data_IF_066931254894
#
_entry.id   IF_066931254894
#
_cell.length_a   1.000
_cell.length_b   1.000
_cell.length_c   1.000
_cell.angle_alpha   90.00
_cell.angle_beta   90.00
_cell.angle_gamma   90.00
#
_symmetry.space_group_name_H-M   'P 1'
#
loop_
_entity.id
_entity.type
_entity.pdbx_description
1 polymer ?
#
# COMPACT_ATOMS: atom_id res chain seq x y z
N UNK A 1 -10.35 16.59 2.27
CA UNK A 1 -8.91 16.85 2.83
C UNK A 1 -8.32 15.35 2.43
N UNK A 2 -6.67 15.68 1.59
CA UNK A 2 -5.96 14.27 1.93
C UNK A 2 -4.54 14.54 2.88
N UNK A 3 -5.66 13.42 3.87
CA UNK A 3 -4.36 13.19 5.09
C UNK A 3 -3.17 12.31 4.14
N UNK A 4 -1.95 13.07 4.13
CA UNK A 4 -0.86 12.51 3.43
C UNK A 4 -0.33 11.06 4.64
N UNK A 5 -0.52 10.33 4.51
CA UNK A 5 -0.06 8.87 5.70
C UNK A 5 0.62 8.83 5.13
N UNK A 6 1.96 9.07 6.29
CA UNK A 6 3.64 8.93 6.02
C UNK A 6 3.68 7.36 5.72
N UNK A 7 3.74 6.26 4.98
CA UNK A 7 3.85 4.88 5.13
C UNK A 7 5.74 4.68 5.07
N UNK A 8 6.58 4.13 6.03
CA UNK A 8 8.04 4.30 6.44
C UNK A 8 8.13 2.52 6.60
N UNK A 9 9.02 2.31 5.42
CA UNK A 9 8.85 1.12 5.30
C UNK A 9 10.52 0.70 5.27
N UNK A 10 10.86 -0.78 6.38
CA UNK A 10 12.33 -0.89 6.45
C UNK A 10 12.15 -2.06 5.09
N UNK A 11 13.99 -1.81 4.24
CA UNK A 11 14.09 -2.86 3.62
C UNK A 11 13.48 -4.43 3.60
N UNK A 12 13.63 -4.85 5.02
CA UNK A 12 13.30 -6.35 4.94
C UNK A 12 11.64 -6.30 4.95
N UNK A 13 10.67 -4.93 5.24
CA UNK A 13 9.50 -5.29 4.74
C UNK A 13 9.11 -4.73 3.53
N UNK A 14 9.99 -3.86 2.50
CA UNK A 14 9.90 -3.91 1.44
C UNK A 14 9.95 -5.61 0.36
N UNK A 15 11.12 -6.23 0.98
CA UNK A 15 11.47 -7.44 0.28
C UNK A 15 10.36 -8.07 0.93
N UNK A 16 9.38 -8.44 2.03
CA UNK A 16 8.66 -9.42 2.33
C UNK A 16 7.45 -8.92 1.15
N UNK A 17 6.90 -7.73 1.20
CA UNK A 17 5.85 -7.37 0.30
C UNK A 17 5.76 -7.81 -1.47
N UNK A 18 6.89 -7.80 -1.51
CA UNK A 18 7.64 -8.01 -3.27
C UNK A 18 7.67 -9.36 -3.13
N UNK A 19 7.72 -9.99 -2.07
CA UNK A 19 7.37 -11.84 -2.28
C UNK A 19 6.47 -12.11 -2.15
N UNK A 20 5.16 -11.55 -1.14
CA UNK A 20 4.14 -11.60 -1.23
C UNK A 20 2.88 -11.01 -2.21
N UNK A 21 3.52 -10.13 -3.22
CA UNK A 21 2.70 -9.69 -4.68
C UNK A 21 3.48 -11.07 -5.24
N UNK A 22 4.22 -11.52 -5.71
CA UNK A 22 5.21 -12.55 -7.00
C UNK A 22 3.65 -13.66 -6.26
N UNK A 23 3.76 -14.28 -5.01
CA UNK A 23 3.07 -15.16 -4.96
C UNK A 23 1.86 -15.40 -4.87
N UNK A 24 1.28 -14.20 -4.62
CA UNK A 24 -0.55 -14.00 -4.45
C UNK A 24 -0.92 -13.99 -5.85
N UNK A 25 -2.37 -14.84 -6.41
CA UNK A 25 -2.99 -14.67 -7.04
C UNK A 25 -4.30 -13.18 -6.88
N UNK A 26 -4.30 -13.12 -5.59
CA UNK A 26 -5.51 -12.38 -5.87
C UNK A 26 -4.99 -10.75 -6.25
N UNK A 27 -5.69 -10.33 -7.33
CA UNK A 27 -5.51 -9.05 -7.72
C UNK A 27 -5.95 -8.10 -6.47
N UNK A 28 -6.40 -7.70 -5.72
CA UNK A 28 -6.83 -6.87 -4.51
C UNK A 28 -5.43 -7.21 -3.63
N UNK A 29 -5.16 -7.96 -3.48
CA UNK A 29 -4.06 -8.23 -2.75
C UNK A 29 -2.83 -7.39 -3.36
N UNK A 30 -2.64 -8.00 -4.54
CA UNK A 30 -1.61 -7.22 -5.56
C UNK A 30 -1.51 -5.77 -5.42
N UNK A 31 -2.71 -5.52 -5.58
CA UNK A 31 -3.08 -4.09 -5.56
C UNK A 31 -2.86 -2.86 -4.31
N UNK A 32 -3.39 -3.78 -3.63
CA UNK A 32 -2.86 -3.37 -2.16
C UNK A 32 -1.82 -3.33 -1.44
N UNK A 33 -0.69 -4.15 -2.29
CA UNK A 33 0.89 -4.35 -1.79
C UNK A 33 1.62 -2.99 -2.51
N UNK A 34 1.00 -2.65 -4.24
CA UNK A 34 1.44 -2.16 -4.84
C UNK A 34 1.25 -0.64 -4.19
N UNK A 35 -0.13 -0.19 -3.64
CA UNK A 35 -0.57 0.95 -3.38
C UNK A 35 0.94 0.89 -1.44
N UNK A 36 0.71 0.54 -0.81
CA UNK A 36 2.00 0.30 0.16
C UNK A 36 3.15 0.76 -0.53
N UNK A 37 4.12 -0.25 -1.32
CA UNK A 37 4.98 0.22 -1.61
C UNK A 37 5.12 1.67 -2.53
N UNK A 38 4.61 1.78 -3.21
CA UNK A 38 4.04 3.55 -3.52
C UNK A 38 4.16 4.60 -2.76
N UNK A 39 3.14 4.28 -1.74
CA UNK A 39 3.14 5.61 -0.97
C UNK A 39 4.74 5.39 0.26
N UNK A 40 5.10 4.18 0.05
CA UNK A 40 6.46 4.50 0.94
C UNK A 40 7.53 5.22 0.28
N UNK A 41 7.77 5.16 -0.93
CA UNK A 41 8.35 6.28 -2.20
C UNK A 41 7.32 7.52 -2.12
N UNK A 42 7.01 7.76 -1.54
CA UNK A 42 6.58 8.72 -1.50
C UNK A 42 5.52 9.70 -2.55
N UNK A 43 4.91 8.20 -3.38
CA UNK A 43 3.68 8.69 -3.97
C UNK A 43 2.54 9.42 -3.49
N UNK A 44 1.63 10.20 -4.14
CA UNK A 44 0.26 10.89 -3.43
C UNK A 44 -0.92 9.94 -3.36
N UNK A 45 -2.01 9.58 -2.87
CA UNK A 45 -3.07 8.72 -3.22
C UNK A 45 -3.76 9.18 -4.27
N UNK A 46 -3.40 10.02 -5.12
CA UNK A 46 -4.25 10.61 -6.22
C UNK A 46 -2.96 9.78 -7.43
N UNK A 47 -1.88 10.24 -7.35
CA UNK A 47 -0.63 9.37 -7.81
C UNK A 47 -1.19 7.23 -7.80
N UNK A 48 -0.81 6.97 -7.25
CA UNK A 48 -1.35 6.03 -6.68
C UNK A 48 -2.55 4.99 -7.84
N UNK A 49 -4.09 5.93 -7.31
CA UNK A 49 -5.07 5.80 -8.06
C UNK A 49 -4.91 5.68 -9.45
N UNK A 50 -3.89 6.87 -9.79
CA UNK A 50 -4.07 7.32 -11.62
C UNK A 50 -3.18 5.63 -12.17
N UNK A 51 -1.59 5.15 -11.44
CA UNK A 51 -1.05 4.47 -11.64
C UNK A 51 -1.53 3.22 -11.61
N UNK A 52 -2.59 2.68 -10.70
CA UNK A 52 -3.04 1.89 -10.47
C UNK A 52 -4.64 1.23 -10.89
N UNK A 53 -5.28 2.42 -11.69
CA UNK A 53 -6.52 2.63 -12.13
C UNK A 53 -7.58 2.39 -11.30
N UNK A 54 -7.27 2.54 -9.88
CA UNK A 54 -8.37 2.44 -9.03
C UNK A 54 -8.84 3.37 -8.37
N UNK A 55 -10.18 3.73 -7.96
CA UNK A 55 -10.66 4.88 -6.93
C UNK A 55 -10.05 4.95 -5.90
N UNK A 56 -9.24 6.59 -5.44
CA UNK A 56 -8.59 7.22 -4.34
C UNK A 56 -9.23 6.87 -3.20
N UNK A 57 -10.06 6.64 -3.13
CA UNK A 57 -10.78 5.99 -1.71
C UNK A 57 -10.35 4.44 -1.36
N UNK A 58 -10.31 3.81 -2.64
CA UNK A 58 -10.07 2.19 -2.30
C UNK A 58 -8.06 2.08 -2.18
N UNK A 59 -7.10 3.25 -2.44
CA UNK A 59 -6.33 3.35 -2.19
C UNK A 59 -5.91 3.54 -0.77
N UNK A 60 -6.96 5.05 -0.44
CA UNK A 60 -7.23 5.06 0.95
C UNK A 60 -7.23 4.13 1.73
N UNK A 61 -8.13 3.58 1.43
CA UNK A 61 -8.56 2.12 2.90
C UNK A 61 -7.29 1.09 2.69
N UNK A 62 -6.89 0.92 1.35
CA UNK A 62 -5.12 -0.16 1.43
C UNK A 62 -4.50 0.49 2.69
N UNK A 63 -3.93 1.51 2.50
CA UNK A 63 -3.00 2.13 3.10
C UNK A 63 -3.40 2.61 4.58
N UNK A 64 -4.99 2.63 5.03
CA UNK A 64 -5.64 2.42 6.31
C UNK A 64 -5.31 0.89 7.19
N UNK A 65 -5.64 -0.05 6.04
CA UNK A 65 -5.99 -1.14 6.63
C UNK A 65 -4.41 -1.71 7.15
N UNK A 66 -3.30 -1.68 5.88
CA UNK A 66 -2.04 -1.48 6.33
C UNK A 66 -1.59 -1.59 7.70
N UNK A 67 -1.88 0.21 7.70
CA UNK A 67 -1.66 0.51 8.89
C UNK A 67 -2.24 0.57 10.54
N UNK A 68 -3.25 0.06 9.74
CA UNK A 68 -3.73 -0.65 11.67
C UNK A 68 -3.55 -2.54 11.85
N UNK A 69 -3.00 -2.55 10.79
CA UNK A 69 -2.61 -4.38 10.57
C UNK A 69 -1.21 -4.52 11.57
N UNK A 70 -0.10 -3.53 10.64
CA UNK A 70 0.95 -3.07 11.56
C UNK A 70 1.16 -2.88 12.99
N UNK A 71 0.22 -1.64 13.23
CA UNK A 71 -0.40 -1.80 14.88
C UNK A 71 -1.16 -2.74 15.64
N UNK A 72 -1.44 -3.39 15.36
CA UNK A 72 -1.64 -4.85 15.88
C UNK A 72 -1.26 -6.04 15.72
N UNK A 73 0.09 -6.19 15.05
CA UNK A 73 0.78 -7.07 15.23
C UNK A 73 2.22 -6.60 16.42
N UNK A 74 1.93 -5.74 16.86
CA UNK A 74 2.60 -5.30 18.49
C UNK A 74 1.97 -5.44 19.63
#
# INVERSE_FOLDING_TARGET
MLRTMKIILTSQQKQQLEEMHDSTRDGRVRDRIKAVLLASEGWSQAMISQALRIHESTVARHLSDYVLSEKLKL
#
